data_IF_638510630974
#
_entry.id   IF_638510630974
#
_cell.length_a   1.000
_cell.length_b   1.000
_cell.length_c   1.000
_cell.angle_alpha   90.00
_cell.angle_beta   90.00
_cell.angle_gamma   90.00
#
_symmetry.space_group_name_H-M   'P 1'
#
loop_
_entity.id
_entity.type
_entity.pdbx_description
1 polymer ?
#
# COMPACT_ATOMS: atom_id res chain seq x y z
N UNK A 1 -16.56 8.46 -6.73
CA UNK A 1 -15.45 8.51 -7.14
C UNK A 1 -15.03 7.16 -6.75
N UNK A 2 -15.68 6.73 -5.75
CA UNK A 2 -15.74 5.32 -4.81
C UNK A 2 -15.99 4.19 -4.91
N UNK A 3 -16.62 3.98 -6.09
CA UNK A 3 -17.42 2.34 -6.32
C UNK A 3 -16.36 1.19 -6.32
N UNK A 4 -15.64 1.26 -6.19
CA UNK A 4 -14.38 0.20 -6.46
C UNK A 4 -13.51 -0.18 -6.10
N UNK A 5 -12.83 1.28 -5.01
CA UNK A 5 -11.74 1.32 -4.01
C UNK A 5 -11.72 1.42 -2.63
N UNK A 6 -11.18 0.66 -1.87
CA UNK A 6 -10.81 0.93 -0.25
C UNK A 6 -10.45 2.11 0.13
N UNK A 7 -11.57 3.00 0.84
CA UNK A 7 -10.77 4.16 1.74
C UNK A 7 -10.00 3.90 2.39
N UNK A 8 -9.89 2.99 3.02
CA UNK A 8 -8.75 3.02 4.15
C UNK A 8 -7.14 2.24 3.62
N UNK A 9 -7.28 2.19 2.53
CA UNK A 9 -6.03 2.09 2.14
C UNK A 9 -5.61 3.76 1.47
N UNK A 10 -6.79 4.51 1.22
CA UNK A 10 -6.34 5.95 0.57
C UNK A 10 -5.88 6.82 1.70
N UNK A 11 -6.30 6.55 2.72
CA UNK A 11 -5.90 6.57 4.19
C UNK A 11 -4.42 6.49 4.70
N UNK A 12 -3.94 5.17 4.59
CA UNK A 12 -2.96 4.70 5.21
C UNK A 12 -1.57 5.67 4.18
N UNK A 13 -2.07 5.24 2.79
CA UNK A 13 -1.21 5.77 1.95
C UNK A 13 -1.10 7.24 2.11
N UNK A 14 -2.21 7.75 2.15
CA UNK A 14 -1.31 9.54 2.77
C UNK A 14 -1.03 9.72 3.92
N UNK A 15 -1.23 9.24 4.86
CA UNK A 15 0.05 9.01 5.74
C UNK A 15 1.58 8.32 5.45
N UNK A 16 1.53 7.52 4.91
CA UNK A 16 2.88 6.61 4.54
C UNK A 16 3.53 7.98 3.73
N UNK A 17 2.95 8.86 2.80
CA UNK A 17 3.32 9.83 2.02
C UNK A 17 4.21 10.64 2.56
N UNK A 18 2.94 11.64 3.75
CA UNK A 18 3.35 12.45 4.55
C UNK A 18 4.67 12.21 5.38
N UNK A 19 4.52 10.77 6.18
CA UNK A 19 5.69 10.41 6.77
C UNK A 19 7.41 10.69 6.14
N UNK A 20 6.95 9.38 4.67
CA UNK A 20 8.40 9.74 3.76
C UNK A 20 8.77 10.85 3.65
N UNK A 21 7.86 12.25 3.16
CA UNK A 21 7.88 13.63 3.23
C UNK A 21 9.09 14.14 4.72
N UNK A 22 8.26 14.12 5.63
CA UNK A 22 8.60 14.17 6.83
C UNK A 22 9.91 14.00 7.25
N UNK A 23 10.55 12.23 6.84
CA UNK A 23 11.92 11.84 6.91
C UNK A 23 12.83 12.11 6.09
N UNK A 24 12.74 12.44 5.12
CA UNK A 24 13.11 12.80 4.18
C UNK A 24 13.87 14.14 4.42
N UNK A 25 13.15 15.44 5.03
CA UNK A 25 13.03 16.54 5.28
C UNK A 25 14.13 16.70 7.02
N UNK A 26 13.77 15.85 7.73
CA UNK A 26 14.23 15.82 8.84
C UNK A 26 15.86 15.60 8.91
N UNK A 27 16.23 14.25 8.09
CA UNK A 27 17.59 13.74 7.73
C UNK A 27 18.38 14.97 6.90
N UNK A 28 17.60 14.93 6.00
CA UNK A 28 18.18 16.29 4.97
C UNK A 28 18.56 17.95 5.35
N UNK A 29 17.72 17.87 6.48
CA UNK A 29 17.96 19.66 7.36
C UNK A 29 19.45 19.51 8.67
N UNK A 30 19.47 17.92 8.96
CA UNK A 30 20.88 17.96 10.10
C UNK A 30 21.90 17.51 9.45
N UNK A 31 21.84 16.88 8.19
CA UNK A 31 23.14 17.39 7.26
C UNK A 31 23.79 18.39 7.22
N UNK A 32 23.25 19.47 6.82
CA UNK A 32 23.21 20.98 6.66
C UNK A 32 24.00 21.66 7.81
N UNK A 33 23.79 21.30 8.98
CA UNK A 33 24.27 21.85 10.19
C UNK A 33 24.94 21.53 11.51
N UNK A 34 26.56 21.81 11.84
CA UNK A 34 27.14 21.26 13.16
C UNK A 34 28.88 21.20 12.91
N UNK A 35 29.12 21.24 13.81
CA UNK A 35 30.61 21.61 13.74
C UNK A 35 31.09 20.33 13.27
N UNK A 36 32.71 19.63 13.07
CA UNK A 36 32.61 18.29 12.41
C UNK A 36 32.48 17.13 13.13
N UNK A 37 32.71 17.01 14.53
CA UNK A 37 32.09 15.80 14.91
C UNK A 37 30.50 15.58 14.89
N UNK A 38 29.74 16.50 14.83
CA UNK A 38 28.27 16.45 14.69
C UNK A 38 27.74 16.06 13.47
N UNK A 39 28.79 16.43 12.25
CA UNK A 39 28.56 16.40 11.13
C UNK A 39 29.24 14.77 10.47
N UNK A 40 29.98 13.84 11.28
CA UNK A 40 30.12 12.53 11.66
C UNK A 40 29.12 11.70 12.37
N UNK A 41 28.00 12.22 13.64
CA UNK A 41 27.23 11.45 14.11
C UNK A 41 26.25 11.63 13.27
N UNK A 42 26.04 13.08 12.94
CA UNK A 42 24.62 13.09 12.00
C UNK A 42 24.66 11.66 10.47
N UNK A 43 25.91 12.13 9.76
CA UNK A 43 26.26 11.05 8.77
C UNK A 43 26.32 9.52 9.04
N UNK A 44 26.73 9.24 10.32
CA UNK A 44 26.19 7.84 10.98
C UNK A 44 24.78 7.56 10.88
N UNK A 45 24.43 8.72 11.63
CA UNK A 45 22.70 8.02 11.92
C UNK A 45 21.75 8.60 10.14
N UNK A 46 22.37 9.24 9.78
CA UNK A 46 21.51 8.59 8.25
C UNK A 46 22.03 7.96 7.41
N UNK A 47 23.16 7.22 7.68
CA UNK A 47 23.44 6.01 6.41
C UNK A 47 22.75 4.94 7.43
N UNK A 48 22.48 4.79 8.72
CA UNK A 48 21.92 3.41 9.21
C UNK A 48 20.32 3.55 9.08
N UNK A 49 19.43 5.09 9.15
CA UNK A 49 18.30 5.08 8.73
C UNK A 49 18.23 5.55 6.79
N UNK A 50 18.94 5.32 6.11
CA UNK A 50 18.34 5.44 4.87
C UNK A 50 18.25 3.82 4.37
N UNK A 51 18.55 2.63 4.27
CA UNK A 51 17.94 1.59 4.23
C UNK A 51 16.21 1.40 4.21
N UNK A 52 15.86 2.25 5.54
CA UNK A 52 14.60 2.02 6.42
C UNK A 52 13.95 3.15 5.06
N UNK A 53 14.11 4.38 5.12
CA UNK A 53 13.93 5.50 4.15
C UNK A 53 13.63 4.76 2.76
N UNK A 54 14.54 4.04 1.58
CA UNK A 54 14.16 3.53 0.68
C UNK A 54 13.37 2.37 0.58
N UNK A 55 13.07 1.41 1.45
CA UNK A 55 12.18 0.22 1.53
C UNK A 55 11.06 1.26 1.33
N UNK A 56 10.63 2.49 2.59
CA UNK A 56 9.48 2.82 3.12
C UNK A 56 9.01 3.76 1.57
N UNK A 57 10.04 4.48 0.95
CA UNK A 57 9.42 4.71 -0.24
C UNK A 57 8.73 3.89 -1.07
N UNK A 58 9.95 2.51 -1.81
CA UNK A 58 9.49 2.00 -2.27
C UNK A 58 7.93 1.18 -1.88
N UNK A 59 7.74 1.18 -0.84
CA UNK A 59 6.12 0.52 -0.41
C UNK A 59 4.82 1.85 -0.72
N UNK A 60 5.48 2.71 -0.28
CA UNK A 60 4.73 4.05 -1.06
C UNK A 60 4.46 4.10 -2.36
N UNK A 61 5.33 4.06 -3.35
CA UNK A 61 5.25 3.43 -4.30
C UNK A 61 4.17 2.17 -5.10
N UNK A 62 4.68 1.03 -4.83
CA UNK A 62 3.70 0.20 -4.78
C UNK A 62 2.17 0.83 -4.26
N UNK A 63 2.08 1.30 -2.78
CA UNK A 63 0.74 1.42 -2.34
C UNK A 63 0.16 2.65 -4.21
N UNK A 64 0.42 3.18 -3.84
CA UNK A 64 0.32 4.22 -5.46
C UNK A 64 -0.30 3.66 -6.48
N UNK A 65 0.75 2.54 -6.66
CA UNK A 65 0.21 1.45 -8.14
C UNK A 65 -1.30 0.66 -7.48
N UNK A 66 -0.97 0.61 -6.63
CA UNK A 66 -2.39 -0.29 -5.57
C UNK A 66 -3.14 0.29 -5.88
N UNK A 67 -3.22 1.24 -5.05
CA UNK A 67 -4.43 2.35 -5.28
C UNK A 67 -4.97 2.52 -7.05
N UNK A 68 -4.15 2.80 -7.91
CA UNK A 68 -4.74 3.03 -9.28
C UNK A 68 -5.10 1.75 -10.15
N UNK A 69 -4.37 0.71 -9.34
CA UNK A 69 -4.82 -0.71 -10.32
C UNK A 69 -6.12 -1.51 -9.86
N UNK A 70 -6.23 -0.56 -8.29
CA UNK A 70 -7.04 -1.80 -7.46
C UNK A 70 -7.01 -2.99 -7.28
N UNK A 71 -5.90 -3.27 -7.34
CA UNK A 71 -5.87 -4.97 -7.57
C UNK A 71 -5.38 -5.19 -5.80
N UNK A 72 -5.74 -6.45 -5.37
CA UNK A 72 -6.03 -6.87 -3.88
C UNK A 72 -4.18 -7.12 -4.16
N UNK A 73 -3.42 -7.56 -5.14
CA UNK A 73 -2.17 -8.22 -4.97
C UNK A 73 -1.07 -7.23 -4.23
N UNK A 74 -1.46 -5.90 -5.09
CA UNK A 74 0.08 -4.40 -4.91
C UNK A 74 -0.19 -3.78 -3.50
N UNK A 75 -1.70 -3.83 -2.73
CA UNK A 75 -2.23 -3.66 -1.45
C UNK A 75 -0.89 -4.76 -0.76
N UNK A 76 -1.29 -5.68 -1.13
CA UNK A 76 -0.62 -7.16 0.07
C UNK A 76 0.93 -6.41 0.16
N UNK A 77 1.68 -6.37 -1.22
CA UNK A 77 2.91 -6.14 -1.12
C UNK A 77 3.51 -4.64 -0.61
N UNK A 78 2.66 -3.83 -0.60
CA UNK A 78 2.93 -2.75 -0.06
C UNK A 78 2.38 -2.77 1.16
N UNK A 79 1.87 -3.37 1.98
CA UNK A 79 1.61 -3.43 3.59
C UNK A 79 3.27 -4.60 4.08
N UNK A 80 3.19 -5.79 3.30
CA UNK A 80 4.15 -6.47 3.32
C UNK A 80 5.37 -5.30 3.42
N UNK A 81 5.75 -4.59 2.57
CA UNK A 81 7.24 -3.56 2.24
C UNK A 81 6.66 -2.70 3.53
N UNK A 82 5.81 -2.04 3.67
CA UNK A 82 5.81 -1.55 5.33
C UNK A 82 6.13 -1.83 6.53
N UNK A 83 5.67 -3.34 6.62
CA UNK A 83 5.96 -4.12 7.76
C UNK A 83 7.31 -4.57 7.80
N UNK A 84 8.26 -4.45 6.66
CA UNK A 84 9.70 -4.46 6.56
C UNK A 84 10.22 -3.35 7.03
N UNK A 85 9.54 -2.02 6.36
CA UNK A 85 10.48 -0.77 6.52
C UNK A 85 10.24 -0.59 8.33
N UNK A 86 9.47 -1.14 9.10
CA UNK A 86 9.33 -1.13 10.39
C UNK A 86 10.22 -1.68 11.16
N UNK A 87 10.51 -2.94 10.63
CA UNK A 87 10.90 -3.90 11.31
C UNK A 87 12.56 -3.77 11.41
N UNK A 88 13.09 -2.84 10.00
CA UNK A 88 14.76 -2.28 9.96
C UNK A 88 15.11 -1.52 10.78
N UNK A 89 13.99 -0.32 11.31
CA UNK A 89 14.48 0.68 12.01
C UNK A 89 13.32 0.80 13.29
N UNK A 90 13.51 0.03 14.31
CA UNK A 90 12.29 -0.21 15.82
C UNK A 90 12.38 0.88 16.12
N UNK A 91 13.34 2.09 16.60
CA UNK A 91 13.23 2.97 17.15
C UNK A 91 11.95 4.27 16.33
N UNK A 92 11.01 4.41 15.09
CA UNK A 92 10.68 4.73 14.25
C UNK A 92 9.22 4.01 14.25
N UNK A 93 8.98 2.98 14.55
CA UNK A 93 8.01 1.85 14.22
C UNK A 93 6.67 2.45 14.49
N UNK A 94 6.56 3.29 15.79
CA UNK A 94 5.23 4.03 15.88
C UNK A 94 4.74 4.50 14.88
N UNK A 95 5.52 5.30 14.17
CA UNK A 95 4.75 5.81 13.30
C UNK A 95 4.73 4.99 11.68
N UNK A 96 5.18 4.02 11.45
CA UNK A 96 4.78 2.66 10.30
C UNK A 96 3.60 2.21 10.92
N UNK A 97 3.25 1.75 12.51
CA UNK A 97 2.15 1.24 12.77
C UNK A 97 0.90 1.45 12.10
N UNK A 98 0.28 3.03 12.60
CA UNK A 98 -0.85 2.59 11.63
C UNK A 98 -0.73 2.82 10.15
N UNK A 99 -0.01 2.63 9.44
CA UNK A 99 0.12 2.30 8.18
C UNK A 99 0.45 1.16 7.50
N UNK A 100 0.64 0.18 8.70
CA UNK A 100 0.60 -1.23 8.68
C UNK A 100 -0.19 -1.61 8.67
N UNK A 101 -1.60 -1.39 9.83
CA UNK A 101 -2.51 -2.01 9.90
C UNK A 101 -3.41 -0.78 9.23
N UNK A 102 -3.55 -0.13 8.26
CA UNK A 102 -4.57 0.50 7.41
C UNK A 102 -4.22 -0.02 6.14
N UNK A 103 -2.87 -0.29 5.58
CA UNK A 103 -2.37 -1.91 4.75
C UNK A 103 -3.29 -3.08 4.90
N UNK A 104 -3.11 -3.38 5.94
CA UNK A 104 -3.48 -5.21 5.68
C UNK A 104 -5.25 -4.92 6.10
N UNK A 105 -5.92 -4.16 6.29
CA UNK A 105 -7.25 -3.47 6.66
C UNK A 105 -7.58 -3.26 5.15
N UNK A 106 -7.04 -1.90 4.58
CA UNK A 106 -6.93 -1.68 3.17
C UNK A 106 -6.96 -3.07 1.85
N UNK A 107 -5.76 -3.72 2.26
CA UNK A 107 -6.03 -5.49 1.36
C UNK A 107 -7.35 -6.29 1.48
N UNK A 108 -7.82 -6.02 3.13
CA UNK A 108 -8.73 -7.14 3.38
C UNK A 108 -10.17 -6.88 2.97
N UNK A 109 -10.38 -5.45 2.70
CA UNK A 109 -11.50 -4.41 2.26
C UNK A 109 -11.58 -4.99 0.46
N UNK A 110 -9.97 -4.74 -0.21
CA UNK A 110 -9.68 -4.75 -1.49
C UNK A 110 -10.20 -6.45 -1.98
N UNK A 111 -9.96 -7.46 -1.10
CA UNK A 111 -10.09 -8.33 -1.45
C UNK A 111 -11.69 -8.62 -1.53
N UNK A 112 -12.56 -8.00 -0.35
CA UNK A 112 -14.20 -8.32 -0.55
C UNK A 112 -14.70 -7.61 -1.36
N UNK A 113 -14.17 -6.66 -1.81
CA UNK A 113 -14.91 -6.01 -3.20
C UNK A 113 -14.69 -6.88 -4.49
N UNK A 114 -13.64 -7.23 -4.57
CA UNK A 114 -13.00 -8.17 -5.68
C UNK A 114 -13.92 -9.37 -5.71
N UNK A 115 -13.95 -9.96 -4.83
CA UNK A 115 -14.43 -11.38 -4.22
C UNK A 115 -16.30 -10.97 -4.40
N UNK A 116 -17.14 -9.78 -4.36
CA UNK A 116 -17.85 -9.40 -4.08
C UNK A 116 -18.26 -9.19 -5.77
N UNK A 117 -17.42 -8.83 -6.51
CA UNK A 117 -17.58 -8.79 -7.72
C UNK A 117 -17.32 -9.58 -8.98
N UNK A 118 -16.34 -10.88 -8.39
CA UNK A 118 -16.48 -12.07 -9.19
C UNK A 118 -17.57 -13.24 -8.88
N UNK A 119 -18.19 -13.12 -7.56
CA UNK A 119 -19.53 -13.36 -7.58
C UNK A 119 -20.52 -13.26 -8.27
N UNK A 120 -20.77 -11.96 -8.46
CA UNK A 120 -21.50 -11.32 -8.75
C UNK A 120 -21.83 -11.61 -10.66
N UNK A 121 -20.44 -11.30 -11.18
CA UNK A 121 -20.38 -12.33 -12.35
C UNK A 121 -20.98 -13.75 -12.71
N UNK A 122 -20.35 -14.58 -11.82
CA UNK A 122 -20.93 -15.80 -11.68
C UNK A 122 -22.12 -15.78 -11.65
N UNK A 123 -22.85 -15.36 -11.09
CA UNK A 123 -24.72 -15.19 -10.61
C UNK A 123 -24.95 -14.65 -12.29
N UNK A 124 -24.09 -13.59 -13.10
CA UNK A 124 -24.76 -13.17 -14.23
C UNK A 124 -24.57 -14.47 -15.27
N UNK A 125 -23.61 -15.00 -15.53
CA UNK A 125 -23.16 -16.17 -16.26
C UNK A 125 -24.25 -17.39 -15.94
N UNK A 126 -24.15 -18.15 -15.35
CA UNK A 126 -25.15 -19.07 -14.68
C UNK A 126 -26.86 -18.88 -15.04
N UNK A 127 -26.98 -16.73 -14.98
CA UNK A 127 -28.48 -16.96 -15.29
C UNK A 127 -28.90 -16.51 -16.22
N UNK A 128 -27.55 -16.62 -17.79
CA UNK A 128 -27.63 -16.56 -19.36
C UNK A 128 -28.86 -17.82 -19.66
N UNK A 129 -29.75 -17.65 -20.28
CA UNK A 129 -30.57 -18.72 -21.01
C UNK A 129 -29.61 -19.27 -21.10
N UNK A 130 -29.27 -20.68 -21.93
CA UNK A 130 -29.18 -21.29 -23.12
C UNK A 130 -30.10 -21.10 -24.21
N UNK A 131 -29.65 -20.09 -25.15
CA UNK A 131 -30.48 -20.04 -26.37
C UNK A 131 -30.33 -20.96 -27.93
N UNK A 132 -29.79 -22.24 -27.19
CA UNK A 132 -29.68 -23.30 -27.94
C UNK A 132 -30.97 -24.15 -28.21
N UNK A 133 -31.47 -23.85 -27.17
CA UNK A 133 -32.36 -25.16 -27.02
C UNK A 133 -34.04 -24.83 -27.42
N UNK A 134 -34.16 -23.74 -28.73
CA UNK A 134 -35.45 -23.21 -29.36
C UNK A 134 -35.55 -23.46 -30.49
N UNK A 135 -34.58 -24.23 -31.63
CA UNK A 135 -34.19 -24.99 -32.34
C UNK A 135 -34.63 -26.37 -32.59
N UNK A 136 -35.23 -27.13 -31.77
CA UNK A 136 -35.79 -28.39 -32.12
C UNK A 136 -37.25 -29.03 -32.14
N UNK A 137 -37.81 -27.91 -31.78
CA UNK A 137 -39.49 -27.93 -31.84
C UNK A 137 -40.39 -27.80 -32.87
N UNK A 138 -39.70 -27.40 -33.90
CA UNK A 138 -40.25 -27.27 -35.28
C UNK A 138 -40.21 -28.24 -36.60
N UNK A 139 -40.25 -29.95 -36.11
CA UNK A 139 -40.37 -30.64 -37.01
C UNK A 139 -41.62 -31.63 -37.23
#
# INVERSE_FOLDING_TARGET
MFKKRSKAFFIGLIIATIYLIYIISYFYGILGDGNTAEQIGSGLATALVTPHIVILAIGVMFGWLAFGLSSSGFALTASILYTVAGVMFIPYIFFVIPSIILGFVGYANQKNINNKAKAKRRVKVHKKPNVNNKTNLKA
#
